data_IF_964416624109
#
_entry.id   IF_964416624109
#
_cell.length_a   1.000
_cell.length_b   1.000
_cell.length_c   1.000
_cell.angle_alpha   90.00
_cell.angle_beta   90.00
_cell.angle_gamma   90.00
#
_symmetry.space_group_name_H-M   'P 1'
#
loop_
_entity.id
_entity.type
_entity.pdbx_description
1 polymer ?
#
# COMPACT_ATOMS: atom_id res chain seq x y z
N UNK A 1 -47.20 38.69 -52.96
CA UNK A 1 -47.24 37.22 -51.94
C UNK A 1 -45.87 36.75 -51.96
N UNK A 2 -45.15 36.43 -51.03
CA UNK A 2 -44.49 35.22 -50.53
C UNK A 2 -43.42 35.43 -49.10
N UNK A 3 -44.50 35.12 -48.39
CA UNK A 3 -44.00 35.03 -46.63
C UNK A 3 -43.39 34.23 -46.41
N UNK A 4 -42.34 33.27 -46.62
CA UNK A 4 -41.83 32.60 -45.85
C UNK A 4 -40.58 32.72 -45.96
N UNK A 5 -39.37 33.51 -45.13
CA UNK A 5 -37.93 33.48 -44.59
C UNK A 5 -37.37 33.82 -43.49
N UNK A 6 -38.42 34.56 -42.62
CA UNK A 6 -38.13 34.92 -41.60
C UNK A 6 -37.97 34.23 -40.01
N UNK A 7 -38.58 33.07 -40.29
CA UNK A 7 -38.81 31.92 -38.85
C UNK A 7 -37.45 30.72 -38.85
N UNK A 8 -36.41 30.47 -39.91
CA UNK A 8 -35.36 30.01 -39.38
C UNK A 8 -34.24 30.43 -39.27
N UNK A 9 -33.64 32.17 -39.24
CA UNK A 9 -33.00 32.83 -38.19
C UNK A 9 -32.96 32.84 -37.26
N UNK A 10 -33.90 33.33 -36.48
CA UNK A 10 -34.26 33.35 -34.96
C UNK A 10 -33.55 31.94 -33.96
N UNK A 11 -34.06 30.96 -34.74
CA UNK A 11 -34.00 28.91 -33.84
C UNK A 11 -32.16 29.01 -33.92
N UNK A 12 -31.77 29.46 -34.94
CA UNK A 12 -30.33 29.21 -34.69
C UNK A 12 -29.34 29.96 -34.02
N UNK A 13 -29.80 31.35 -33.95
CA UNK A 13 -28.88 32.14 -32.83
C UNK A 13 -28.95 31.87 -31.24
N UNK A 14 -30.50 30.87 -31.12
CA UNK A 14 -30.62 30.34 -29.93
C UNK A 14 -29.40 29.38 -29.70
N UNK A 15 -29.24 28.58 -30.37
CA UNK A 15 -28.78 27.63 -30.68
C UNK A 15 -27.53 27.49 -29.92
N UNK A 16 -26.53 28.78 -30.40
CA UNK A 16 -25.35 28.99 -29.98
C UNK A 16 -24.74 30.36 -29.20
N UNK A 17 -25.79 30.44 -28.24
CA UNK A 17 -25.45 30.78 -26.91
C UNK A 17 -25.55 30.33 -25.81
N UNK A 18 -25.35 28.96 -26.36
CA UNK A 18 -25.64 27.28 -24.82
C UNK A 18 -24.43 27.25 -24.72
N UNK A 19 -23.24 27.29 -25.53
CA UNK A 19 -21.95 26.56 -24.45
C UNK A 19 -21.18 27.09 -23.82
N UNK A 20 -21.51 29.06 -24.05
CA UNK A 20 -20.79 29.47 -22.51
C UNK A 20 -21.08 29.21 -21.15
N UNK A 21 -22.00 28.82 -20.72
CA UNK A 21 -22.28 28.47 -19.64
C UNK A 21 -21.61 26.69 -18.94
N UNK A 22 -21.43 26.67 -19.95
CA UNK A 22 -20.68 25.21 -19.17
C UNK A 22 -18.66 25.45 -18.99
N UNK A 23 -18.46 26.42 -18.63
CA UNK A 23 -16.77 26.34 -18.46
C UNK A 23 -16.93 26.93 -17.36
N UNK A 24 -17.51 26.46 -16.11
CA UNK A 24 -18.07 27.23 -14.84
C UNK A 24 -18.31 25.74 -13.56
N UNK A 25 -18.87 25.00 -14.31
CA UNK A 25 -19.63 23.65 -13.57
C UNK A 25 -18.47 22.76 -13.06
N UNK A 26 -17.11 22.77 -13.34
CA UNK A 26 -16.26 21.81 -13.29
C UNK A 26 -15.30 22.73 -11.84
N UNK A 27 -15.70 22.87 -10.79
CA UNK A 27 -15.08 23.02 -9.78
C UNK A 27 -14.53 22.44 -8.95
N UNK A 28 -13.86 21.39 -9.10
CA UNK A 28 -13.01 20.51 -8.68
C UNK A 28 -13.83 20.36 -7.32
N UNK A 29 -14.00 19.17 -6.85
CA UNK A 29 -15.07 18.65 -5.97
C UNK A 29 -13.57 18.41 -5.01
N UNK A 30 -13.08 19.13 -4.56
CA UNK A 30 -11.67 18.40 -3.27
C UNK A 30 -11.93 19.85 -2.24
N UNK A 31 -11.48 19.28 -1.10
CA UNK A 31 -11.60 20.83 0.25
C UNK A 31 -10.41 21.65 -0.50
N UNK A 32 -10.74 23.00 -0.25
CA UNK A 32 -10.06 24.21 -1.04
C UNK A 32 -8.98 24.13 0.25
N UNK A 33 -7.70 24.38 0.16
CA UNK A 33 -6.64 24.78 0.81
C UNK A 33 -6.80 26.00 1.37
N UNK A 34 -7.11 26.50 2.63
CA UNK A 34 -6.78 28.08 3.02
C UNK A 34 -5.97 28.88 2.22
N UNK A 35 -5.85 30.04 1.87
CA UNK A 35 -5.24 30.79 0.83
C UNK A 35 -3.96 31.20 2.17
N UNK A 36 -3.99 31.31 3.57
CA UNK A 36 -3.07 31.39 4.40
C UNK A 36 -2.83 30.01 5.05
N UNK A 37 -2.86 29.16 4.65
CA UNK A 37 -2.34 27.48 5.08
C UNK A 37 -0.76 27.29 5.24
N UNK A 38 -0.66 27.29 6.36
CA UNK A 38 1.12 26.46 5.81
C UNK A 38 0.84 25.35 5.32
N UNK A 39 1.31 24.98 4.67
CA UNK A 39 1.15 23.59 3.99
C UNK A 39 1.63 22.92 3.89
N UNK A 40 1.57 21.49 4.67
CA UNK A 40 2.84 20.36 5.37
C UNK A 40 2.50 19.01 4.40
N UNK A 41 3.24 18.70 3.82
CA UNK A 41 3.33 17.60 2.61
C UNK A 41 3.79 16.55 3.21
N UNK A 42 3.66 15.28 3.04
CA UNK A 42 3.36 14.22 3.80
C UNK A 42 3.63 13.11 2.94
N UNK A 43 4.65 12.37 2.79
CA UNK A 43 4.74 10.81 1.86
C UNK A 43 4.69 9.94 2.93
N UNK A 44 3.35 8.81 2.28
CA UNK A 44 3.32 8.01 3.27
C UNK A 44 3.41 6.88 2.47
N UNK A 45 3.95 5.19 3.43
CA UNK A 45 3.46 4.53 2.59
C UNK A 45 1.66 4.00 2.13
N UNK A 46 1.80 3.27 0.82
CA UNK A 46 -0.12 3.31 0.70
C UNK A 46 -0.80 2.38 1.49
N UNK A 47 0.02 1.48 2.21
CA UNK A 47 -1.23 0.47 3.39
C UNK A 47 -1.41 1.17 4.34
N UNK A 48 -1.21 3.16 4.40
CA UNK A 48 -1.64 4.03 5.41
C UNK A 48 -2.93 4.42 4.55
N UNK A 49 -3.13 4.36 3.10
CA UNK A 49 -4.05 5.49 3.10
C UNK A 49 -5.53 5.24 3.75
N UNK A 50 -5.85 3.72 3.75
CA UNK A 50 -7.45 3.53 4.91
C UNK A 50 -7.85 4.02 5.25
N UNK A 51 -6.42 4.51 6.67
CA UNK A 51 -7.10 5.43 7.93
C UNK A 51 -6.32 6.45 7.91
N UNK A 52 -4.93 7.06 7.35
CA UNK A 52 -4.74 8.10 7.17
C UNK A 52 -5.49 9.50 6.44
N UNK A 53 -5.91 9.12 5.47
CA UNK A 53 -7.15 9.48 5.13
C UNK A 53 -8.53 10.02 5.81
N UNK A 54 -8.29 9.72 6.75
CA UNK A 54 -9.67 9.81 7.66
C UNK A 54 -9.08 10.86 8.69
N UNK A 55 -7.76 10.25 8.70
CA UNK A 55 -6.45 10.99 9.72
C UNK A 55 -6.41 12.79 9.18
N UNK A 56 -6.29 12.36 8.57
CA UNK A 56 -5.82 13.74 7.49
C UNK A 56 -7.20 14.70 7.39
N UNK A 57 -8.17 14.13 6.64
CA UNK A 57 -9.60 14.78 6.66
C UNK A 57 -10.12 15.59 8.08
N UNK A 58 -10.18 14.76 9.12
CA UNK A 58 -10.48 14.83 10.44
C UNK A 58 -9.18 16.23 10.91
N UNK A 59 -8.22 16.18 10.48
CA UNK A 59 -7.09 17.54 10.74
C UNK A 59 -7.27 18.78 10.27
N UNK A 60 -7.70 18.37 8.89
CA UNK A 60 -7.69 19.64 8.22
C UNK A 60 -8.81 20.09 8.63
N UNK A 61 -9.76 19.52 9.22
CA UNK A 61 -11.42 20.15 9.19
C UNK A 61 -11.21 20.86 10.65
N UNK A 62 -10.17 20.14 11.07
CA UNK A 62 -10.41 21.32 13.08
C UNK A 62 -9.48 22.78 12.84
N UNK A 63 -8.98 22.30 11.49
CA UNK A 63 -8.46 24.03 11.88
C UNK A 63 -7.25 24.41 11.87
N UNK A 64 -6.47 23.65 12.32
CA UNK A 64 -5.47 23.61 13.58
C UNK A 64 -4.33 24.33 13.19
N UNK A 65 -4.52 25.44 14.13
CA UNK A 65 -3.33 26.94 14.21
C UNK A 65 -1.75 26.25 14.28
N UNK A 66 -0.31 26.95 13.42
CA UNK A 66 0.66 27.07 13.83
C UNK A 66 1.21 27.80 15.21
N UNK A 67 2.54 28.22 15.65
CA UNK A 67 2.85 28.83 16.31
C UNK A 67 2.39 30.78 16.05
N UNK A 68 2.33 31.00 14.43
CA UNK A 68 2.30 31.72 14.11
C UNK A 68 0.74 32.06 13.97
N UNK A 69 -0.42 31.74 14.00
CA UNK A 69 -1.58 31.44 13.94
C UNK A 69 -2.28 31.43 12.31
N UNK A 70 -1.28 30.65 11.56
CA UNK A 70 -1.45 30.08 10.27
C UNK A 70 -2.01 28.92 10.48
N UNK A 71 -2.95 28.28 9.78
CA UNK A 71 -3.83 27.36 9.55
C UNK A 71 -3.06 25.88 9.28
N UNK A 72 -2.83 24.99 9.90
CA UNK A 72 -1.84 24.24 8.93
C UNK A 72 -3.17 23.21 8.18
N UNK A 73 -2.30 22.42 7.02
CA UNK A 73 -2.96 21.76 6.13
C UNK A 73 -2.28 20.94 5.73
N UNK A 74 -2.79 19.52 5.68
CA UNK A 74 -1.90 18.51 5.59
C UNK A 74 -2.42 17.74 3.97
N UNK A 75 -1.55 17.38 3.12
CA UNK A 75 -1.76 17.22 2.06
C UNK A 75 -0.43 15.42 1.68
N UNK A 76 -1.42 14.26 1.87
CA UNK A 76 -0.58 13.53 1.73
C UNK A 76 -0.34 12.71 0.25
N UNK A 77 1.11 12.35 -0.10
CA UNK A 77 1.20 11.65 -1.43
C UNK A 77 1.54 10.03 -0.56
N UNK A 78 0.83 9.24 -1.47
CA UNK A 78 0.92 7.70 -0.65
C UNK A 78 1.46 6.66 -1.94
N UNK A 79 2.92 6.27 -1.56
CA UNK A 79 4.04 5.80 -2.47
C UNK A 79 4.41 4.59 -2.00
N UNK A 80 4.90 3.53 -2.29
CA UNK A 80 6.09 2.49 -1.53
C UNK A 80 7.36 2.92 -0.85
N UNK A 81 7.75 2.57 -0.06
CA UNK A 81 8.72 2.64 0.07
C UNK A 81 10.00 3.24 -0.69
N UNK A 82 10.39 1.40 -1.04
CA UNK A 82 11.23 2.11 -1.85
C UNK A 82 11.29 2.48 -3.20
N UNK A 83 9.96 3.29 -3.85
CA UNK A 83 9.96 4.15 -4.95
C UNK A 83 10.22 5.42 -4.05
N UNK A 84 9.56 5.25 -2.65
CA UNK A 84 9.89 7.12 -2.83
C UNK A 84 11.28 7.37 -2.17
N UNK A 85 11.89 6.25 -2.06
CA UNK A 85 13.52 6.10 -1.79
C UNK A 85 13.93 7.30 -3.56
N UNK A 86 13.78 6.72 -4.85
CA UNK A 86 14.10 6.82 -5.99
C UNK A 86 13.51 7.63 -6.17
N UNK A 87 12.45 8.52 -5.85
CA UNK A 87 11.74 9.73 -6.24
C UNK A 87 12.51 10.86 -4.87
N UNK A 88 12.51 10.84 -4.39
CA UNK A 88 13.75 11.97 -2.84
C UNK A 88 14.66 12.07 -2.84
N UNK A 89 15.58 10.79 -3.65
CA UNK A 89 17.14 10.80 -3.59
C UNK A 89 17.64 12.52 -3.73
N UNK A 90 16.79 12.56 -5.15
CA UNK A 90 17.68 14.39 -5.63
C UNK A 90 17.19 15.54 -4.47
N UNK A 91 16.46 14.75 -3.75
CA UNK A 91 15.27 16.29 -2.79
C UNK A 91 14.01 15.58 -2.35
N UNK A 92 13.41 16.58 -1.76
CA UNK A 92 12.02 16.73 -1.65
C UNK A 92 11.17 17.97 -0.98
N UNK A 93 10.05 18.04 -1.26
CA UNK A 93 9.17 18.99 -0.37
C UNK A 93 8.51 18.64 1.09
N UNK A 94 8.71 17.33 1.09
CA UNK A 94 8.01 16.39 1.74
C UNK A 94 8.77 16.96 3.18
N UNK A 95 7.96 17.29 4.25
CA UNK A 95 8.51 17.84 6.04
C UNK A 95 7.95 16.32 6.57
N UNK A 96 7.09 15.43 6.06
CA UNK A 96 7.51 14.14 7.07
C UNK A 96 7.07 13.29 5.78
N UNK A 97 8.02 11.96 6.37
CA UNK A 97 8.02 10.96 5.47
C UNK A 97 7.35 9.51 6.74
N UNK A 98 6.35 9.18 6.24
CA UNK A 98 5.95 7.48 6.88
C UNK A 98 6.51 6.29 5.94
N UNK A 99 7.38 5.91 6.07
CA UNK A 99 7.47 4.34 5.39
C UNK A 99 6.95 3.53 6.03
N UNK A 100 7.50 2.66 5.28
CA UNK A 100 6.82 1.41 6.21
C UNK A 100 7.96 0.82 7.57
N UNK A 101 8.71 0.63 7.55
CA UNK A 101 9.99 0.95 8.60
C UNK A 101 10.87 1.55 8.42
N UNK A 102 11.66 1.75 9.49
CA UNK A 102 12.73 2.79 9.89
C UNK A 102 13.86 2.77 8.63
N UNK A 103 14.36 1.58 8.27
CA UNK A 103 15.27 0.88 7.31
C UNK A 103 14.97 1.30 5.87
N UNK A 104 14.11 2.14 5.61
CA UNK A 104 14.46 2.56 4.62
C UNK A 104 14.63 4.68 4.58
N UNK A 105 14.28 5.11 5.59
CA UNK A 105 15.39 6.11 5.90
C UNK A 105 17.10 6.02 5.76
N UNK A 106 17.55 4.76 5.90
CA UNK A 106 19.14 4.88 5.71
C UNK A 106 19.04 3.82 4.20
N UNK A 107 18.40 3.47 4.02
CA UNK A 107 18.79 3.13 2.29
C UNK A 107 18.50 4.89 1.86
N UNK A 108 17.70 6.06 2.19
CA UNK A 108 17.76 7.16 1.32
C UNK A 108 18.59 7.89 1.38
N UNK A 109 19.45 7.41 2.77
CA UNK A 109 20.81 8.51 3.50
C UNK A 109 21.99 7.94 2.44
N UNK A 110 21.73 6.50 2.35
CA UNK A 110 22.96 5.78 1.73
C UNK A 110 22.66 5.89 -0.25
N UNK A 111 22.07 6.92 -0.56
CA UNK A 111 21.66 7.14 -1.58
C UNK A 111 21.86 8.84 -1.28
N UNK A 112 22.48 9.54 -0.38
CA UNK A 112 22.97 10.86 -0.45
C UNK A 112 22.20 11.81 -0.10
N UNK A 113 20.75 11.53 0.69
CA UNK A 113 19.60 12.47 1.10
C UNK A 113 19.40 11.85 2.91
N UNK A 114 20.03 12.32 3.53
CA UNK A 114 20.19 12.04 5.07
C UNK A 114 18.82 12.89 5.67
N UNK A 115 17.87 13.43 5.00
CA UNK A 115 17.21 14.89 5.60
C UNK A 115 15.98 14.13 6.35
N UNK A 116 16.11 12.69 6.54
CA UNK A 116 15.13 12.01 7.17
C UNK A 116 15.37 11.33 8.40
N UNK A 117 16.75 11.20 8.47
CA UNK A 117 17.56 10.40 9.89
C UNK A 117 17.43 10.81 11.19
N UNK A 118 16.36 12.16 11.57
CA UNK A 118 16.21 13.06 12.71
C UNK A 118 15.56 11.79 13.24
N UNK A 119 14.70 12.69 13.97
CA UNK A 119 13.51 11.98 15.09
C UNK A 119 12.22 11.36 14.73
N UNK A 120 12.29 9.83 14.71
CA UNK A 120 11.45 8.98 13.93
C UNK A 120 10.58 8.21 14.63
N UNK A 121 9.17 8.48 14.80
CA UNK A 121 7.96 8.21 16.26
C UNK A 121 7.64 6.70 15.56
N UNK A 122 7.57 5.77 15.99
CA UNK A 122 6.27 4.72 15.39
C UNK A 122 4.80 5.53 15.48
N UNK A 123 4.10 5.36 14.60
CA UNK A 123 2.42 5.84 14.67
C UNK A 123 1.39 4.76 14.85
N UNK A 124 2.21 3.38 13.49
CA UNK A 124 1.29 2.37 13.47
C UNK A 124 1.47 1.15 13.29
N UNK A 125 0.92 0.05 13.68
CA UNK A 125 2.06 -1.11 13.47
C UNK A 125 1.10 -2.16 12.81
N UNK A 126 1.47 -2.90 12.03
CA UNK A 126 0.88 -3.75 10.88
C UNK A 126 1.88 -5.01 10.88
N UNK A 127 1.31 -6.17 11.32
CA UNK A 127 2.63 -7.13 11.14
C UNK A 127 2.10 -7.72 9.30
N UNK A 128 3.25 -8.07 8.56
CA UNK A 128 3.01 -9.01 7.46
C UNK A 128 2.36 -10.14 7.86
N UNK A 129 1.18 -10.36 6.90
CA UNK A 129 0.33 -11.92 7.21
C UNK A 129 0.01 -12.44 5.51
N UNK A 130 -0.10 -13.80 5.67
CA UNK A 130 -0.78 -14.56 4.58
C UNK A 130 -2.59 -13.74 4.78
N UNK A 131 -2.61 -13.00 3.67
CA UNK A 131 -3.99 -12.46 3.70
C UNK A 131 -4.91 -13.58 2.93
N UNK A 132 -5.47 -14.09 3.47
CA UNK A 132 -6.06 -16.19 2.69
C UNK A 132 -7.86 -15.90 3.14
N UNK A 133 -8.21 -16.02 1.35
CA UNK A 133 -9.76 -16.24 2.04
C UNK A 133 -10.30 -16.81 3.29
N UNK A 134 -11.47 -16.93 3.64
CA UNK A 134 -11.63 -17.77 4.81
C UNK A 134 -11.98 -18.99 4.71
N UNK A 135 -12.47 -19.66 3.61
CA UNK A 135 -13.40 -20.90 3.58
C UNK A 135 -11.65 -21.87 2.81
N UNK A 136 -11.14 -20.93 2.36
CA UNK A 136 -9.17 -21.35 1.99
C UNK A 136 -9.09 -21.88 3.35
N UNK A 137 -8.42 -21.14 4.44
CA UNK A 137 -8.15 -21.15 5.15
C UNK A 137 -8.43 -22.25 5.83
N UNK A 138 -9.96 -22.41 6.34
CA UNK A 138 -10.46 -23.56 6.74
C UNK A 138 -10.46 -24.78 6.26
N UNK A 139 -10.92 -24.86 4.68
CA UNK A 139 -10.23 -25.98 4.37
C UNK A 139 -8.62 -26.56 4.35
N UNK A 140 -7.21 -25.79 4.62
CA UNK A 140 -6.37 -25.57 5.01
C UNK A 140 -6.42 -26.36 6.94
N UNK A 141 -7.18 -26.34 7.43
CA UNK A 141 -7.48 -26.52 9.17
C UNK A 141 -7.08 -25.01 9.43
N UNK A 142 -6.57 -24.17 9.14
CA UNK A 142 -6.46 -22.96 9.84
C UNK A 142 -7.66 -22.20 10.39
N UNK A 143 -8.18 -22.25 11.90
CA UNK A 143 -6.22 -21.80 12.80
C UNK A 143 -6.13 -23.59 13.83
N UNK A 144 -6.64 -24.49 13.75
CA UNK A 144 -6.24 -25.35 14.36
C UNK A 144 -5.31 -26.02 13.85
N UNK A 145 -4.64 -25.55 13.03
CA UNK A 145 -3.72 -26.41 12.10
C UNK A 145 -2.64 -25.00 11.75
N UNK A 146 -1.44 -24.57 12.24
CA UNK A 146 -0.60 -23.52 11.84
C UNK A 146 -0.10 -23.21 10.54
N UNK A 147 -0.02 -22.59 10.12
CA UNK A 147 0.42 -22.22 8.86
C UNK A 147 1.80 -21.14 8.52
N UNK A 148 2.61 -21.81 7.56
CA UNK A 148 3.81 -21.14 7.47
C UNK A 148 3.66 -20.39 6.22
N UNK A 149 5.03 -19.90 6.10
CA UNK A 149 5.70 -19.27 4.79
C UNK A 149 6.02 -20.82 3.63
N UNK A 150 6.21 -22.07 4.25
CA UNK A 150 6.47 -22.80 3.76
C UNK A 150 5.47 -23.69 3.13
N UNK A 151 4.69 -23.81 3.95
CA UNK A 151 3.40 -24.52 3.17
C UNK A 151 2.38 -24.06 2.25
N UNK A 152 2.75 -22.46 2.37
CA UNK A 152 1.77 -21.88 0.94
C UNK A 152 2.97 -21.92 0.02
N UNK A 153 4.26 -21.78 0.25
CA UNK A 153 5.18 -22.37 -1.18
C UNK A 153 4.93 -23.54 -1.50
N UNK A 154 4.97 -24.82 -0.47
CA UNK A 154 4.84 -26.18 -1.07
C UNK A 154 3.08 -26.77 -1.76
N UNK A 155 2.10 -25.75 -1.13
CA UNK A 155 0.82 -25.76 -1.69
C UNK A 155 0.70 -25.40 -2.99
N UNK A 156 1.52 -23.91 -3.25
CA UNK A 156 1.14 -23.64 -4.67
C UNK A 156 2.30 -24.72 -5.33
N UNK A 157 3.08 -25.44 -5.19
CA UNK A 157 3.99 -26.11 -6.11
C UNK A 157 3.26 -27.67 -6.38
N UNK A 158 2.39 -27.63 -5.57
CA UNK A 158 1.54 -29.04 -5.81
C UNK A 158 0.41 -29.01 -6.08
N UNK A 159 -0.11 -28.95 -7.45
CA UNK A 159 -1.40 -29.15 -7.28
C UNK A 159 -2.40 -30.25 -7.21
N UNK A 160 -1.80 -31.58 -6.79
CA UNK A 160 -2.69 -32.66 -6.34
C UNK A 160 -3.42 -32.41 -5.25
N UNK A 161 -2.45 -31.50 -4.05
CA UNK A 161 -2.26 -31.30 -3.05
C UNK A 161 -3.67 -29.75 -2.67
N UNK A 162 -3.49 -29.03 -3.95
CA UNK A 162 -4.64 -28.00 -3.84
C UNK A 162 -5.90 -28.73 -4.08
N UNK A 163 -5.93 -29.39 -5.19
CA UNK A 163 -7.13 -29.89 -5.81
C UNK A 163 -8.13 -30.89 -4.63
N UNK A 164 -6.92 -31.71 -3.67
CA UNK A 164 -7.12 -32.14 -2.53
C UNK A 164 -8.70 -31.38 -1.64
N UNK A 165 -7.40 -30.47 -1.25
CA UNK A 165 -8.06 -29.46 0.25
C UNK A 165 -9.33 -28.37 -0.78
N UNK A 166 -9.28 -28.19 -1.92
CA UNK A 166 -9.94 -27.40 -2.31
C UNK A 166 -11.58 -27.78 -2.72
N UNK A 167 -11.29 -29.11 -2.96
CA UNK A 167 -12.52 -29.95 -3.78
C UNK A 167 -13.46 -29.37 -5.19
N UNK A 168 -12.59 -28.63 -5.71
CA UNK A 168 -12.92 -28.18 -6.95
C UNK A 168 -14.03 -26.59 -6.63
N UNK A 169 -13.73 -26.68 -5.35
CA UNK A 169 -14.93 -25.14 -5.15
C UNK A 169 -13.97 -24.06 -5.09
N UNK A 170 -12.97 -23.99 -4.54
CA UNK A 170 -12.15 -22.53 -4.54
C UNK A 170 -11.31 -22.35 -5.81
N UNK A 171 -11.53 -22.95 -6.53
CA UNK A 171 -10.78 -22.36 -7.65
C UNK A 171 -9.41 -24.04 -8.55
N UNK A 172 -9.04 -23.81 -9.18
CA UNK A 172 -8.31 -24.90 -9.96
C UNK A 172 -6.92 -25.10 -9.98
N UNK A 173 -6.17 -23.39 -9.36
CA UNK A 173 -5.08 -23.69 -8.69
C UNK A 173 -4.80 -23.04 -7.58
N UNK A 174 -3.98 -23.10 -6.64
CA UNK A 174 -3.35 -22.36 -5.64
C UNK A 174 -2.61 -21.24 -5.90
N UNK A 175 -2.97 -19.80 -6.22
CA UNK A 175 -2.08 -18.13 -6.66
C UNK A 175 -2.37 -17.82 -5.59
N UNK A 176 -1.09 -17.12 -5.67
CA UNK A 176 -0.58 -16.45 -4.42
C UNK A 176 -0.10 -15.07 -5.33
N UNK A 177 -0.13 -14.06 -4.67
CA UNK A 177 0.46 -12.49 -5.20
C UNK A 177 0.98 -12.11 -4.12
N UNK A 178 2.09 -11.00 -4.22
CA UNK A 178 3.11 -10.10 -3.20
C UNK A 178 3.21 -8.86 -4.48
N UNK A 179 3.63 -8.31 -3.25
CA UNK A 179 4.16 -6.93 -4.26
C UNK A 179 5.80 -7.45 -4.35
N UNK A 180 6.29 -6.16 -5.52
CA UNK A 180 7.14 -6.20 -6.27
C UNK A 180 8.11 -6.20 -5.05
N UNK A 181 9.59 -6.74 -5.00
CA UNK A 181 10.15 -7.03 -3.74
C UNK A 181 11.59 -6.05 -3.74
N UNK A 182 11.90 -5.35 -4.96
CA UNK A 182 12.28 -4.52 -5.80
C UNK A 182 11.96 -2.65 -5.34
N UNK A 183 10.59 -3.13 -4.95
CA UNK A 183 10.15 -1.71 -4.90
C UNK A 183 9.17 -0.80 -4.06
N UNK A 184 8.89 -2.20 -3.16
CA UNK A 184 7.76 -2.51 -2.21
C UNK A 184 8.77 -3.17 -0.80
N UNK A 185 8.14 -2.30 0.28
CA UNK A 185 8.65 -3.35 1.04
C UNK A 185 8.03 -4.43 1.74
N UNK A 186 6.86 -4.26 1.89
CA UNK A 186 5.94 -5.71 1.60
C UNK A 186 6.95 -7.31 1.13
N UNK A 187 6.99 -7.06 -0.43
CA UNK A 187 7.63 -7.54 -0.87
C UNK A 187 9.13 -7.98 -0.57
N UNK A 188 9.99 -6.98 -0.53
CA UNK A 188 11.39 -7.49 0.16
C UNK A 188 10.85 -8.35 1.38
N UNK A 189 10.55 -7.75 2.79
CA UNK A 189 9.78 -8.66 3.38
C UNK A 189 9.26 -9.71 3.54
N UNK A 190 8.66 -9.79 2.48
CA UNK A 190 8.42 -11.66 1.72
C UNK A 190 9.88 -12.44 1.49
N UNK A 191 10.61 -11.82 0.72
CA UNK A 191 12.02 -12.56 0.39
C UNK A 191 12.52 -13.03 2.04
N UNK A 192 12.54 -12.04 2.49
CA UNK A 192 13.30 -12.15 4.15
C UNK A 192 12.69 -12.94 5.01
N UNK A 193 11.67 -12.85 5.15
CA UNK A 193 10.62 -13.96 5.80
C UNK A 193 10.95 -15.72 5.52
N UNK A 194 10.86 -15.77 4.01
CA UNK A 194 11.04 -16.91 3.28
C UNK A 194 12.80 -17.50 3.84
N UNK A 195 13.59 -16.42 3.69
CA UNK A 195 14.61 -16.87 3.94
C UNK A 195 14.88 -17.26 5.55
N UNK A 196 14.38 -17.07 6.52
CA UNK A 196 14.31 -16.77 7.84
C UNK A 196 13.53 -18.10 8.04
N UNK A 197 12.20 -18.50 7.20
CA UNK A 197 11.78 -19.80 7.68
C UNK A 197 12.45 -20.54 6.97
N UNK A 198 13.39 -20.44 6.57
CA UNK A 198 13.80 -21.73 5.66
C UNK A 198 15.09 -22.14 6.58
N UNK A 199 15.43 -21.30 7.09
CA UNK A 199 16.95 -21.85 8.08
C UNK A 199 16.63 -21.75 9.52
N UNK A 200 15.28 -21.96 9.84
CA UNK A 200 14.46 -22.04 11.06
C UNK A 200 14.87 -20.64 11.96
N UNK A 201 15.49 -19.63 11.62
CA UNK A 201 15.90 -18.32 12.52
C UNK A 201 15.20 -17.06 12.17
N UNK A 202 15.24 -16.01 13.43
CA UNK A 202 14.72 -15.18 13.48
C UNK A 202 15.59 -13.79 12.83
N UNK A 203 16.99 -13.87 12.92
CA UNK A 203 17.74 -13.37 12.59
C UNK A 203 18.17 -12.94 11.27
N UNK A 204 18.86 -11.47 11.27
CA UNK A 204 19.16 -10.93 9.91
C UNK A 204 20.06 -11.74 9.25
N UNK A 205 19.23 -12.03 7.87
CA UNK A 205 19.71 -12.93 7.00
C UNK A 205 20.93 -12.26 6.41
N UNK A 206 21.97 -12.92 5.63
CA UNK A 206 23.29 -12.35 5.60
C UNK A 206 23.20 -12.85 4.02
N UNK A 207 24.34 -12.48 3.15
CA UNK A 207 24.18 -12.26 1.68
C UNK A 207 24.79 -13.78 1.01
N UNK A 208 25.14 -14.46 2.22
CA UNK A 208 26.12 -15.83 2.12
C UNK A 208 24.89 -16.63 1.80
N UNK A 209 24.08 -16.79 3.09
CA UNK A 209 22.73 -17.43 3.04
C UNK A 209 22.00 -17.48 2.28
N UNK A 210 21.93 -16.53 0.83
CA UNK A 210 20.77 -17.07 0.02
C UNK A 210 21.30 -17.50 -0.80
N UNK A 211 22.48 -18.22 -0.52
CA UNK A 211 23.28 -18.94 -1.74
C UNK A 211 22.93 -21.07 -0.91
N UNK A 212 22.50 -20.54 -0.12
CA UNK A 212 22.48 -21.99 0.23
C UNK A 212 21.08 -22.44 -0.09
N UNK A 213 21.49 -24.34 -0.63
CA UNK A 213 20.56 -24.79 -1.70
C UNK A 213 18.93 -24.51 -0.90
N UNK A 214 19.23 -24.95 0.48
CA UNK A 214 17.66 -24.77 1.45
C UNK A 214 17.07 -23.54 1.28
N UNK A 215 17.62 -22.30 1.21
CA UNK A 215 16.89 -21.30 0.90
C UNK A 215 16.18 -21.04 -0.26
N UNK A 216 17.16 -21.05 -1.46
CA UNK A 216 16.96 -21.22 -2.82
C UNK A 216 15.89 -21.67 -3.03
N UNK A 217 15.93 -23.25 -2.81
CA UNK A 217 14.87 -24.19 -2.76
C UNK A 217 13.20 -23.81 -2.34
N UNK A 218 13.34 -23.27 -0.97
CA UNK A 218 11.70 -22.37 -0.49
C UNK A 218 11.73 -20.93 -0.95
N UNK A 219 12.57 -20.45 -1.59
CA UNK A 219 11.76 -18.99 -2.14
C UNK A 219 11.62 -19.14 -4.05
N UNK A 220 12.48 -20.73 -4.23
CA UNK A 220 11.88 -20.90 -5.40
C UNK A 220 10.76 -21.42 -5.82
N UNK A 221 10.11 -22.43 -4.55
CA UNK A 221 8.94 -22.75 -4.03
C UNK A 221 7.80 -22.25 -4.14
N UNK A 222 8.32 -20.74 -3.46
CA UNK A 222 7.09 -19.69 -2.80
C UNK A 222 6.41 -18.82 -3.92
N UNK A 223 7.81 -18.62 -4.72
CA UNK A 223 7.89 -17.66 -5.80
C UNK A 223 7.27 -18.46 -7.68
N UNK A 224 7.43 -19.90 -7.00
CA UNK A 224 7.00 -20.59 -8.47
C UNK A 224 5.12 -20.33 -8.43
N UNK A 225 4.30 -20.20 -7.13
CA UNK A 225 3.53 -20.32 -6.84
C UNK A 225 3.17 -18.40 -7.12
N UNK A 226 3.71 -17.60 -7.23
CA UNK A 226 3.37 -16.08 -7.20
C UNK A 226 3.11 -16.09 -8.72
N UNK A 227 1.23 -16.08 -9.14
CA UNK A 227 1.04 -15.51 -9.90
C UNK A 227 0.79 -13.87 -10.98
N UNK A 228 0.89 -13.12 -9.71
CA UNK A 228 0.85 -11.85 -9.51
C UNK A 228 1.38 -10.58 -8.87
N UNK A 229 2.60 -9.85 -9.26
CA UNK A 229 3.23 -8.67 -8.50
C UNK A 229 2.37 -7.64 -8.59
N UNK A 230 1.93 -7.03 -7.08
CA UNK A 230 0.73 -5.86 -7.12
C UNK A 230 1.89 -4.85 -6.55
N UNK A 231 1.33 -3.36 -7.09
CA UNK A 231 1.95 -2.53 -7.00
C UNK A 231 2.34 -1.91 -5.57
N UNK A 232 1.52 -2.42 -4.91
CA UNK A 232 1.12 -2.05 -3.65
C UNK A 232 0.29 -3.26 -2.64
N UNK A 233 0.44 -3.41 -1.24
CA UNK A 233 -0.62 -4.36 -0.20
C UNK A 233 -1.85 -3.42 -0.59
N UNK A 234 -2.08 -2.68 -0.61
CA UNK A 234 -3.61 -1.80 -1.03
C UNK A 234 -4.36 -2.46 -2.48
N UNK A 235 -3.45 -1.74 -3.43
CA UNK A 235 -4.09 -2.47 -4.60
C UNK A 235 -3.94 -4.19 -4.70
N UNK A 236 -3.58 -4.77 -3.92
CA UNK A 236 -3.50 -6.44 -4.15
C UNK A 236 -4.67 -6.47 -3.21
N UNK A 237 -4.81 -6.00 -1.46
CA UNK A 237 -5.87 -6.11 -1.25
C UNK A 237 -7.53 -5.90 -2.00
N UNK A 238 -7.26 -4.73 -2.68
CA UNK A 238 -8.34 -4.37 -3.76
C UNK A 238 -8.15 -5.30 -4.85
N UNK A 239 -7.76 -6.26 -5.15
CA UNK A 239 -7.85 -6.81 -6.39
C UNK A 239 -8.29 -7.98 -5.87
N UNK A 240 -7.84 -8.33 -4.85
CA UNK A 240 -9.11 -9.38 -3.88
C UNK A 240 -9.87 -9.31 -3.48
N UNK A 241 -10.12 -8.72 -2.87
CA UNK A 241 -11.78 -8.12 -2.63
C UNK A 241 -12.60 -8.24 -4.12
N UNK A 242 -12.24 -7.49 -5.54
CA UNK A 242 -12.79 -7.23 -6.38
C UNK A 242 -13.15 -8.56 -7.21
N UNK A 243 -12.03 -9.63 -7.41
CA UNK A 243 -11.91 -10.72 -8.42
C UNK A 243 -12.21 -11.49 -7.58
N UNK A 244 -11.83 -11.82 -6.39
CA UNK A 244 -12.37 -13.19 -5.54
C UNK A 244 -11.56 -14.03 -5.53
N UNK A 245 -11.60 -15.27 -5.13
CA UNK A 245 -10.84 -16.65 -4.49
C UNK A 245 -10.54 -16.83 -5.68
N UNK A 246 -11.04 -17.67 -6.84
CA UNK A 246 -10.47 -17.80 -8.04
C UNK A 246 -9.65 -17.45 -9.03
N UNK A 247 -9.40 -16.12 -8.41
CA UNK A 247 -8.45 -15.07 -9.30
C UNK A 247 -7.37 -14.63 -8.70
N UNK A 248 -7.26 -14.69 -6.91
CA UNK A 248 -6.15 -15.46 -5.98
C UNK A 248 -6.47 -15.82 -4.76
N UNK A 249 -5.96 -16.59 -4.32
CA UNK A 249 -6.38 -17.47 -3.68
C UNK A 249 -5.82 -17.18 -1.74
N UNK A 250 -4.67 -16.44 -2.16
CA UNK A 250 -3.73 -15.98 -0.99
C UNK A 250 -2.93 -14.75 -1.70
N UNK A 251 -3.03 -13.87 -0.39
CA UNK A 251 -1.99 -12.61 -0.92
C UNK A 251 -0.85 -12.41 0.29
N UNK A 252 0.22 -12.10 -0.09
CA UNK A 252 1.20 -11.44 0.97
C UNK A 252 0.94 -10.16 1.12
N UNK A 253 0.58 -9.57 2.31
CA UNK A 253 -0.03 -8.47 2.74
C UNK A 253 -0.17 -7.73 3.95
N UNK A 254 0.23 -6.64 4.78
CA UNK A 254 -0.32 -6.40 6.06
C UNK A 254 -1.49 -6.53 6.44
N UNK A 255 -1.83 -7.17 7.89
CA UNK A 255 -2.69 -7.24 8.56
C UNK A 255 -4.09 -6.38 8.54
N UNK A 256 -3.56 -4.83 8.40
CA UNK A 256 -4.43 -3.86 8.09
C UNK A 256 -4.79 -3.97 6.68
N UNK A 257 -4.16 -4.30 5.85
CA UNK A 257 -4.83 -4.13 4.54
C UNK A 257 -5.78 -5.46 4.52
N UNK A 258 -5.29 -6.85 4.85
CA UNK A 258 -6.28 -8.34 4.59
C UNK A 258 -7.97 -7.71 6.16
N UNK A 259 -7.43 -7.08 6.87
CA UNK A 259 -8.94 -6.47 7.58
C UNK A 259 -9.74 -5.31 6.55
N UNK A 260 -9.03 -4.39 6.60
CA UNK A 260 -9.75 -3.25 5.40
C UNK A 260 -10.46 -3.81 4.46
N UNK A 261 -9.93 -4.42 4.05
CA UNK A 261 -10.40 -5.21 1.95
C UNK A 261 -11.13 -6.45 2.59
N UNK A 262 -10.73 -7.36 3.48
CA UNK A 262 -11.40 -8.51 3.63
C UNK A 262 -12.86 -8.27 3.96
N UNK A 263 -13.38 -8.16 4.76
CA UNK A 263 -14.44 -7.34 5.84
C UNK A 263 -14.77 -9.07 6.58
N UNK A 264 -13.48 -9.63 7.27
CA UNK A 264 -13.75 -11.19 7.43
C UNK A 264 -13.69 -12.07 6.15
N UNK A 265 -14.32 -11.51 5.15
CA UNK A 265 -13.54 -12.92 4.44
C UNK A 265 -12.38 -13.31 3.39
N UNK A 266 -11.33 -12.02 4.11
CA UNK A 266 -10.06 -12.47 3.81
C UNK A 266 -9.78 -12.46 5.42
N UNK A 267 -8.66 -13.31 5.26
CA UNK A 267 -8.92 -12.93 7.35
C UNK A 267 -6.60 -13.37 7.35
N UNK A 268 -6.36 -12.45 7.92
CA UNK A 268 -5.02 -12.87 8.30
C UNK A 268 -4.69 -13.78 8.85
N UNK A 269 -3.87 -14.99 8.23
CA UNK A 269 -2.97 -15.95 8.58
C UNK A 269 -1.45 -15.51 8.92
N UNK A 270 -1.36 -15.50 10.63
CA UNK A 270 0.05 -15.30 10.82
C UNK A 270 0.74 -16.56 10.62
N UNK A 271 2.01 -16.14 9.59
CA UNK A 271 3.12 -17.80 9.69
C UNK A 271 3.38 -18.28 10.97
N UNK A 272 3.78 -19.52 11.14
CA UNK A 272 4.14 -20.45 12.04
C UNK A 272 6.01 -19.15 12.29
N UNK A 273 6.67 -19.65 11.41
CA UNK A 273 7.92 -19.28 11.20
C UNK A 273 8.13 -17.91 11.79
N UNK A 274 7.22 -16.78 11.95
CA UNK A 274 7.13 -15.56 12.66
C UNK A 274 6.97 -14.79 11.16
N UNK A 275 6.94 -13.29 11.28
CA UNK A 275 7.00 -12.25 10.50
C UNK A 275 7.42 -10.61 10.78
N UNK A 276 7.48 -10.13 9.79
CA UNK A 276 8.21 -8.66 9.69
C UNK A 276 6.89 -8.13 10.42
N UNK A 277 7.12 -6.69 10.86
CA UNK A 277 6.12 -5.96 11.44
C UNK A 277 6.31 -4.42 11.29
N UNK A 278 5.45 -3.90 10.30
CA UNK A 278 5.99 -2.68 9.60
C UNK A 278 5.56 -1.72 10.83
N UNK A 279 6.21 -0.82 11.24
CA UNK A 279 5.99 0.37 12.18
C UNK A 279 5.28 1.57 11.88
N UNK A 280 5.66 2.22 10.72
CA UNK A 280 5.09 3.02 10.10
C UNK A 280 5.80 4.38 10.53
N UNK A 281 6.96 4.94 11.03
CA UNK A 281 7.95 5.90 11.77
C UNK A 281 7.45 7.13 10.97
N UNK A 282 6.96 7.80 11.69
CA UNK A 282 6.53 9.73 11.23
C UNK A 282 8.31 9.87 11.75
N UNK A 283 8.90 10.21 10.09
CA UNK A 283 10.43 10.98 10.55
C UNK A 283 9.97 12.19 9.99
N UNK A 284 10.52 13.10 10.38
CA UNK A 284 10.78 14.35 10.36
C UNK A 284 11.66 14.47 9.32
N UNK A 285 11.37 15.42 8.29
CA UNK A 285 12.77 16.44 7.10
C UNK A 285 13.56 17.65 8.09
N UNK A 286 14.56 16.65 8.69
CA UNK A 286 15.28 18.05 9.61
C UNK A 286 16.24 18.53 8.27
N UNK A 287 16.17 18.88 7.08
CA UNK A 287 15.98 20.16 6.18
C UNK A 287 15.03 21.00 5.96
N UNK A 288 14.10 20.70 6.09
CA UNK A 288 12.53 21.70 5.87
C UNK A 288 12.80 23.15 6.59
N UNK A 289 12.12 23.91 5.99
CA UNK A 289 12.30 25.48 6.91
C UNK A 289 11.88 25.59 8.33
N UNK A 290 11.35 26.69 9.08
CA UNK A 290 11.41 26.52 10.28
C UNK A 290 10.03 26.50 10.23
N UNK A 291 9.43 27.26 9.58
CA UNK A 291 7.74 27.01 9.19
C UNK A 291 7.01 26.04 8.96
N UNK A 292 7.83 24.89 8.40
CA UNK A 292 7.37 23.82 8.32
C UNK A 292 7.59 22.88 9.30
N UNK A 293 8.79 22.61 10.05
CA UNK A 293 9.51 22.48 11.19
C UNK A 293 8.50 22.62 12.01
N UNK A 294 7.85 24.01 12.40
CA UNK A 294 6.60 24.34 13.33
C UNK A 294 5.60 24.14 13.34
N UNK A 295 5.53 23.50 12.17
CA UNK A 295 3.77 22.62 11.58
C UNK A 295 3.50 21.04 11.66
N UNK A 296 4.71 20.72 11.78
CA UNK A 296 4.66 19.01 12.14
C UNK A 296 5.04 18.85 13.68
#
# INVERSE_FOLDING_TARGET
MNVKRYGRFWLLLSLLMLPMLACGLFDSIGPEIPRNAAVVNVVANSSLRPWLETAVAAFNDSQTENSDGDPVYVVVEYVESGQAVINMAEGTDAALWLPEEPVWVNVLADQGNGDFQGDCVSVAQSPLVIGMWRDVANALGYPGLPLGWLDVGSLAADPSAWNYYSGGELGDAFRLGHTHPGLSGSGASTLLAIVQAAQAQTTAVTAADIQEPIVQASVGAFEGGVTTFAISTDALGQTMRDRGVTYLTAGVMYESTAVYYGQGNIIPVYPLEGTFVATHPACLNEAADATTQASV
#
